data_IF_359748708938
#
_entry.id   IF_359748708938
#
_cell.length_a   1.000
_cell.length_b   1.000
_cell.length_c   1.000
_cell.angle_alpha   90.00
_cell.angle_beta   90.00
_cell.angle_gamma   90.00
#
_symmetry.space_group_name_H-M   'P 1'
#
loop_
_entity.id
_entity.type
_entity.pdbx_description
1 polymer ?
#
# COMPACT_ATOMS: atom_id res chain seq x y z
N UNK A 1 6.09 -18.60 -19.55
CA UNK A 1 6.97 -17.88 -20.30
C UNK A 1 8.30 -19.35 -20.35
N UNK A 2 8.80 -19.75 -21.53
CA UNK A 2 10.05 -20.19 -21.40
C UNK A 2 11.27 -18.79 -21.68
N UNK A 3 12.15 -18.71 -20.95
CA UNK A 3 13.48 -18.27 -20.66
C UNK A 3 14.52 -18.63 -21.66
N UNK A 4 14.87 -18.15 -22.95
CA UNK A 4 16.21 -18.49 -23.42
C UNK A 4 17.15 -19.18 -22.44
N UNK A 5 18.26 -20.22 -22.44
CA UNK A 5 18.72 -20.83 -21.19
C UNK A 5 18.65 -21.35 -20.26
N UNK A 6 17.28 -20.87 -19.72
CA UNK A 6 16.79 -21.64 -18.76
C UNK A 6 15.96 -23.32 -18.97
N UNK A 7 16.29 -24.22 -18.68
CA UNK A 7 15.45 -25.54 -18.75
C UNK A 7 14.46 -26.14 -17.66
N UNK A 8 13.92 -24.32 -16.77
CA UNK A 8 12.95 -24.54 -15.76
C UNK A 8 12.00 -23.78 -16.24
N UNK A 9 10.86 -24.17 -16.46
CA UNK A 9 9.51 -23.66 -16.97
C UNK A 9 9.20 -22.49 -15.52
N UNK A 10 9.04 -21.26 -15.79
CA UNK A 10 8.59 -20.37 -14.03
C UNK A 10 7.07 -19.90 -14.22
N UNK A 11 6.44 -19.68 -13.65
CA UNK A 11 5.02 -19.43 -13.55
C UNK A 11 4.85 -18.11 -13.06
N UNK A 12 4.49 -17.43 -14.24
CA UNK A 12 3.80 -15.96 -13.74
C UNK A 12 2.69 -15.50 -13.45
N UNK A 13 2.86 -15.03 -11.93
CA UNK A 13 1.11 -14.54 -11.55
C UNK A 13 0.97 -12.89 -12.40
N UNK A 14 0.27 -12.65 -13.22
CA UNK A 14 0.13 -11.60 -13.95
C UNK A 14 -1.10 -10.55 -13.86
N UNK A 15 -0.84 -10.12 -12.46
CA UNK A 15 -2.27 -8.98 -12.05
C UNK A 15 -2.96 -8.06 -12.87
N UNK A 16 -3.87 -7.34 -13.65
CA UNK A 16 -4.12 -6.41 -14.24
C UNK A 16 -5.38 -5.87 -13.03
N UNK A 17 -4.83 -4.28 -13.31
CA UNK A 17 -5.52 -3.38 -12.46
C UNK A 17 -6.69 -2.45 -13.22
N UNK A 18 -7.81 -2.27 -14.06
CA UNK A 18 -8.04 -1.43 -14.59
C UNK A 18 -8.59 -0.24 -13.97
N UNK A 19 -8.67 -0.24 -12.60
CA UNK A 19 -9.78 0.79 -11.88
C UNK A 19 -9.38 2.19 -11.71
N UNK A 20 -8.05 2.03 -11.90
CA UNK A 20 -6.80 3.12 -11.68
C UNK A 20 -6.85 4.48 -12.93
N UNK A 21 -7.51 5.53 -12.41
CA UNK A 21 -7.24 6.27 -13.94
C UNK A 21 -5.90 6.99 -14.25
N UNK A 22 -5.90 7.33 -14.82
CA UNK A 22 -4.71 7.99 -15.47
C UNK A 22 -4.38 9.59 -14.95
N UNK A 23 -3.08 9.78 -14.53
CA UNK A 23 -3.03 11.01 -13.49
C UNK A 23 -3.80 11.70 -12.80
N UNK A 24 -4.74 11.00 -11.74
CA UNK A 24 -5.60 10.69 -10.84
C UNK A 24 -5.23 9.89 -9.57
N UNK A 25 -5.89 10.14 -8.64
CA UNK A 25 -5.79 8.78 -7.33
C UNK A 25 -6.52 8.40 -7.66
N UNK A 26 -6.85 7.11 -7.09
CA UNK A 26 -7.72 6.10 -7.23
C UNK A 26 -8.74 6.36 -5.90
N UNK A 27 -9.96 6.24 -6.53
CA UNK A 27 -11.46 6.22 -6.00
C UNK A 27 -11.50 5.88 -4.88
N UNK A 28 -12.21 6.65 -3.49
CA UNK A 28 -12.39 6.24 -2.53
C UNK A 28 -13.00 4.30 -2.42
N UNK A 29 -13.60 4.04 -3.15
CA UNK A 29 -14.57 2.62 -3.43
C UNK A 29 -13.75 1.88 -3.69
N UNK A 30 -12.65 2.25 -4.39
CA UNK A 30 -11.73 0.97 -4.99
C UNK A 30 -10.35 0.92 -3.94
N UNK A 31 -10.12 1.21 -3.14
CA UNK A 31 -9.20 1.43 -2.13
C UNK A 31 -9.10 -0.02 -1.75
N UNK A 32 -9.90 -0.58 -1.12
CA UNK A 32 -10.44 -2.32 -0.98
C UNK A 32 -9.73 -3.34 -1.55
N UNK A 33 -10.27 -3.06 -2.90
CA UNK A 33 -9.87 -3.58 -3.81
C UNK A 33 -8.36 -3.22 -4.33
N UNK A 34 -7.52 -2.66 -4.29
CA UNK A 34 -6.29 -2.32 -4.20
C UNK A 34 -5.61 -3.23 -3.19
N UNK A 35 -5.90 -2.47 -2.01
CA UNK A 35 -5.34 -3.45 -0.64
C UNK A 35 -5.60 -5.35 -1.15
N UNK A 36 -6.74 -5.36 -1.42
CA UNK A 36 -6.98 -6.47 -1.61
C UNK A 36 -6.13 -7.44 -2.82
N UNK A 37 -5.53 -6.45 -4.03
CA UNK A 37 -4.58 -6.50 -4.63
C UNK A 37 -2.81 -6.82 -4.34
N UNK A 38 -3.02 -6.15 -3.15
CA UNK A 38 -1.57 -5.80 -2.68
C UNK A 38 -1.52 -7.26 -2.00
N UNK A 39 -2.80 -7.95 -1.02
CA UNK A 39 -2.36 -8.97 -0.38
C UNK A 39 -2.72 -10.17 -1.49
N UNK A 40 -3.09 -10.16 -2.08
CA UNK A 40 -2.98 -11.26 -3.32
C UNK A 40 -1.67 -11.07 -3.96
N UNK A 41 -0.85 -10.36 -4.12
CA UNK A 41 0.49 -10.18 -4.78
C UNK A 41 1.36 -10.61 -3.82
N UNK A 42 1.35 -10.92 -2.44
CA UNK A 42 2.02 -10.99 -1.70
C UNK A 42 1.99 -12.43 -1.57
N UNK A 43 0.18 -13.20 -1.17
CA UNK A 43 0.35 -14.66 -1.16
C UNK A 43 1.01 -15.17 -2.74
N UNK A 44 1.13 -14.87 -3.56
CA UNK A 44 1.89 -15.28 -4.50
C UNK A 44 2.94 -15.15 -5.04
N UNK A 45 3.79 -14.91 -4.01
CA UNK A 45 5.34 -14.24 -4.46
C UNK A 45 5.52 -15.17 -3.45
N UNK A 46 6.05 -16.73 -3.83
CA UNK A 46 6.57 -17.88 -2.93
C UNK A 46 7.80 -17.93 -2.07
N UNK A 47 8.93 -16.83 -2.68
CA UNK A 47 10.11 -16.40 -1.83
C UNK A 47 9.75 -15.17 -2.05
N UNK A 48 10.37 -14.50 -0.64
CA UNK A 48 10.86 -12.91 -0.27
C UNK A 48 11.78 -12.30 -1.43
N UNK A 49 12.68 -12.92 -1.43
CA UNK A 49 13.86 -12.54 -2.59
C UNK A 49 13.27 -11.98 -3.58
N UNK A 50 12.22 -12.83 -4.20
CA UNK A 50 11.74 -12.95 -5.63
C UNK A 50 11.20 -11.41 -5.78
N UNK A 51 11.65 -11.12 -6.79
CA UNK A 51 11.50 -9.32 -7.59
C UNK A 51 10.08 -8.95 -7.81
N UNK A 52 8.85 -8.24 -7.36
CA UNK A 52 7.44 -8.21 -7.65
C UNK A 52 7.77 -7.23 -8.70
N UNK A 53 7.87 -7.05 -9.89
CA UNK A 53 7.28 -6.88 -11.04
C UNK A 53 6.24 -5.60 -10.99
N UNK A 54 6.15 -4.13 -10.94
CA UNK A 54 5.18 -3.44 -11.03
C UNK A 54 5.03 -2.65 -12.12
N UNK A 55 4.34 -2.85 -13.11
CA UNK A 55 4.38 -1.16 -14.27
C UNK A 55 2.83 -0.70 -14.52
N UNK A 56 2.83 0.35 -15.27
CA UNK A 56 1.79 1.07 -15.65
C UNK A 56 2.27 1.48 -16.80
N UNK A 57 1.65 2.85 -17.42
CA UNK A 57 2.13 3.40 -18.84
C UNK A 57 4.12 3.87 -18.88
N UNK A 58 4.00 4.91 -17.93
CA UNK A 58 5.67 5.44 -17.52
C UNK A 58 6.07 4.75 -16.52
N UNK A 59 5.83 4.08 -15.78
CA UNK A 59 5.84 3.27 -14.71
C UNK A 59 6.72 4.01 -13.54
N UNK A 60 5.24 5.74 -13.25
CA UNK A 60 5.95 6.07 -12.50
C UNK A 60 4.80 6.38 -11.29
N UNK A 61 4.16 7.01 -12.33
CA UNK A 61 2.54 8.24 -11.14
C UNK A 61 2.08 6.76 -10.17
N UNK A 62 1.37 5.67 -11.28
CA UNK A 62 0.39 4.54 -10.58
C UNK A 62 1.26 3.77 -9.89
N UNK A 63 2.70 3.15 -10.43
CA UNK A 63 3.50 2.52 -10.15
C UNK A 63 3.81 2.76 -8.94
N UNK A 64 4.55 4.01 -8.41
CA UNK A 64 5.30 4.83 -7.78
C UNK A 64 3.74 4.59 -6.23
N UNK A 65 2.63 4.85 -6.45
CA UNK A 65 1.89 5.23 -5.45
C UNK A 65 1.84 3.70 -5.18
N UNK A 66 1.42 2.64 -5.99
CA UNK A 66 1.16 1.70 -5.26
C UNK A 66 2.11 1.10 -4.66
N UNK A 67 3.33 1.14 -5.07
CA UNK A 67 4.54 1.00 -4.50
C UNK A 67 5.44 1.47 -3.14
N UNK A 68 4.88 2.54 -2.74
CA UNK A 68 5.27 3.43 -2.34
C UNK A 68 3.68 2.82 -1.20
N UNK A 69 2.74 2.90 -1.26
CA UNK A 69 1.55 2.64 -0.97
C UNK A 69 1.80 0.92 0.21
N UNK A 70 2.22 0.17 -0.51
CA UNK A 70 2.30 -0.92 -0.50
C UNK A 70 2.90 -1.17 0.86
N UNK A 71 4.30 -0.11 0.25
CA UNK A 71 5.22 -0.57 2.05
C UNK A 71 4.81 0.20 3.07
N UNK A 72 4.61 1.27 3.02
CA UNK A 72 3.93 1.87 4.46
C UNK A 72 2.56 1.37 4.82
N UNK A 73 2.00 0.01 3.98
CA UNK A 73 0.92 -0.86 4.66
C UNK A 73 1.79 -1.49 5.51
N UNK A 74 2.95 -2.18 4.87
CA UNK A 74 3.35 -2.88 5.48
C UNK A 74 4.06 -2.54 6.88
N UNK A 75 5.01 -1.47 6.97
CA UNK A 75 5.34 -0.27 8.43
C UNK A 75 3.98 -0.61 8.95
N UNK A 76 2.98 -0.34 8.77
CA UNK A 76 2.01 0.11 9.46
C UNK A 76 1.50 -1.15 10.32
N UNK A 77 1.30 -2.74 9.82
CA UNK A 77 1.09 -3.22 10.11
C UNK A 77 1.85 -4.18 11.00
N UNK A 78 3.25 -4.08 10.44
CA UNK A 78 3.65 -4.42 11.23
C UNK A 78 4.45 -4.02 12.79
N UNK A 79 3.83 -2.92 13.01
CA UNK A 79 4.04 -1.97 13.73
C UNK A 79 5.12 -0.95 13.82
N UNK A 80 5.45 -0.47 12.99
CA UNK A 80 6.60 0.63 12.68
C UNK A 80 6.71 1.29 13.63
N UNK A 81 5.47 2.02 14.02
CA UNK A 81 4.85 3.75 14.25
C UNK A 81 4.50 3.02 15.58
N UNK A 82 4.00 1.74 16.15
CA UNK A 82 3.29 1.55 17.72
C UNK A 82 4.38 2.44 18.43
N UNK A 83 3.49 3.78 19.66
CA UNK A 83 4.30 4.07 20.49
C UNK A 83 4.68 5.53 19.44
N UNK A 84 4.13 5.93 18.61
CA UNK A 84 5.32 7.04 17.68
C UNK A 84 5.28 8.12 18.47
N UNK A 85 4.05 8.82 19.22
CA UNK A 85 4.57 9.59 20.62
C UNK A 85 5.56 10.08 21.04
N UNK A 86 6.10 8.60 21.33
CA UNK A 86 7.04 8.16 22.24
C UNK A 86 8.51 7.64 21.41
N UNK A 87 8.53 7.88 20.14
CA UNK A 87 9.53 7.30 19.49
C UNK A 87 10.74 8.20 19.39
N UNK A 88 11.80 8.23 19.08
CA UNK A 88 12.86 9.54 18.30
C UNK A 88 12.44 10.06 16.80
N UNK A 89 11.50 9.22 16.21
CA UNK A 89 11.29 9.36 14.64
C UNK A 89 9.90 10.74 15.01
N UNK A 90 9.33 10.80 16.25
CA UNK A 90 8.53 11.81 15.82
C UNK A 90 8.65 12.91 15.39
N UNK A 91 8.12 13.47 14.58
CA UNK A 91 8.79 14.57 13.82
C UNK A 91 8.44 14.22 12.23
N UNK A 92 8.75 13.16 11.85
CA UNK A 92 8.94 12.82 10.72
C UNK A 92 8.11 12.16 9.78
N UNK A 93 8.24 12.39 8.33
CA UNK A 93 6.60 12.08 7.64
C UNK A 93 7.42 10.89 6.85
N UNK A 94 6.75 9.66 7.17
CA UNK A 94 6.76 8.65 6.36
C UNK A 94 6.51 8.48 5.33
N UNK A 95 5.50 8.96 4.48
CA UNK A 95 5.18 9.17 3.44
C UNK A 95 6.43 10.01 2.76
N UNK A 96 6.68 11.04 3.06
CA UNK A 96 7.48 12.28 2.21
C UNK A 96 8.92 11.23 2.00
N UNK A 97 9.22 10.35 3.59
CA UNK A 97 10.49 9.74 3.21
C UNK A 97 10.72 8.19 2.63
N UNK A 98 9.49 7.71 2.34
CA UNK A 98 9.27 7.02 0.96
C UNK A 98 9.14 6.74 -0.19
N UNK A 99 8.50 8.33 -0.33
CA UNK A 99 8.23 9.30 -1.75
C UNK A 99 9.84 9.78 -2.10
N UNK A 100 10.73 9.92 -1.48
CA UNK A 100 11.72 10.81 -1.73
C UNK A 100 12.78 9.81 -2.03
N UNK A 101 12.90 8.95 -1.24
CA UNK A 101 13.40 7.07 -1.39
C UNK A 101 12.76 6.42 -2.81
N UNK A 102 12.03 6.70 -3.05
CA UNK A 102 11.46 5.98 -4.11
C UNK A 102 11.56 6.87 -5.37
N UNK A 103 11.83 8.23 -5.52
CA UNK A 103 12.24 9.37 -6.39
C UNK A 103 13.92 9.12 -6.84
N UNK A 104 14.19 8.89 -5.45
CA UNK A 104 15.99 8.66 -5.76
C UNK A 104 16.35 7.51 -6.48
N UNK A 105 15.94 6.59 -6.30
CA UNK A 105 15.44 4.97 -7.14
C UNK A 105 15.54 5.17 -8.58
N UNK A 106 14.02 5.87 -9.01
CA UNK A 106 13.45 6.13 -10.17
C UNK A 106 12.61 7.38 -10.21
N UNK A 107 13.33 8.22 -10.91
CA UNK A 107 12.72 9.87 -10.81
C UNK A 107 11.62 9.25 -11.29
N UNK A 108 10.68 10.61 -10.91
CA UNK A 108 9.27 11.03 -10.78
C UNK A 108 8.09 10.10 -10.56
N UNK A 109 9.25 9.05 -9.34
CA UNK A 109 7.47 8.49 -8.57
C UNK A 109 6.50 8.78 -8.00
N UNK A 110 5.37 8.83 -8.13
CA UNK A 110 4.56 9.11 -7.58
C UNK A 110 4.01 10.86 -8.14
N UNK A 111 3.89 10.81 -9.49
CA UNK A 111 4.35 12.05 -10.18
C UNK A 111 3.30 12.83 -10.09
N UNK A 112 1.99 12.72 -9.83
CA UNK A 112 0.75 13.45 -9.46
C UNK A 112 0.80 13.84 -8.57
N UNK A 113 0.09 15.18 -7.99
CA UNK A 113 -0.55 16.08 -6.45
C UNK A 113 -1.01 14.80 -5.80
N UNK A 114 -2.74 14.83 -6.47
CA UNK A 114 -3.68 14.01 -5.79
C UNK A 114 -2.95 12.16 -5.51
N UNK A 115 -2.02 11.54 -6.18
CA UNK A 115 -1.59 10.70 -5.78
C UNK A 115 -0.60 10.59 -4.86
N UNK A 116 -0.34 11.87 -4.42
CA UNK A 116 1.06 12.14 -3.16
C UNK A 116 -0.23 11.97 -2.08
N UNK A 117 -1.74 13.19 -2.22
CA UNK A 117 -2.57 12.95 -1.41
C UNK A 117 -3.06 11.65 -0.88
N UNK A 118 -3.66 10.98 -2.01
CA UNK A 118 -3.97 9.52 -1.85
C UNK A 118 -3.40 8.54 -0.94
N UNK A 119 -1.91 8.99 -0.96
CA UNK A 119 -1.15 8.36 0.26
C UNK A 119 -1.52 8.66 1.92
N UNK A 120 -1.90 9.57 1.97
CA UNK A 120 -2.14 10.57 3.42
C UNK A 120 -3.07 9.94 3.25
N UNK A 121 -4.47 10.11 2.57
CA UNK A 121 -5.69 9.64 2.89
C UNK A 121 -5.98 8.58 3.28
N UNK A 122 -5.53 7.55 2.55
CA UNK A 122 -5.61 5.79 2.82
C UNK A 122 -4.71 5.83 4.15
N UNK A 123 -3.56 6.00 4.52
CA UNK A 123 -2.55 5.93 5.50
C UNK A 123 -3.97 6.39 6.59
N UNK A 124 -3.82 6.89 6.64
CA UNK A 124 -4.55 8.16 7.92
C UNK A 124 -5.20 6.91 7.98
N UNK A 125 -6.63 6.67 7.18
CA UNK A 125 -7.82 5.96 7.58
C UNK A 125 -7.34 4.38 7.89
N UNK A 126 -6.33 3.85 7.24
CA UNK A 126 -6.07 2.56 7.94
C UNK A 126 -5.20 2.70 9.13
N UNK A 127 -4.64 3.91 9.85
CA UNK A 127 -3.94 3.74 10.98
C UNK A 127 -5.37 4.10 12.08
N UNK A 128 -6.26 4.95 11.80
CA UNK A 128 -7.71 4.91 12.73
C UNK A 128 -8.34 3.86 12.96
N UNK A 129 -8.32 2.72 11.68
CA UNK A 129 -9.67 1.62 11.83
C UNK A 129 -8.22 0.85 12.26
N UNK A 130 -7.02 0.19 12.42
CA UNK A 130 -5.79 -0.31 12.91
C UNK A 130 -6.12 -0.18 14.43
N UNK A 131 -5.97 1.40 14.90
CA UNK A 131 -5.91 1.67 16.58
C UNK A 131 -7.25 2.09 17.40
N UNK A 132 -8.21 1.93 16.45
CA UNK A 132 -9.75 2.47 16.95
C UNK A 132 -9.45 3.92 17.26
N UNK A 133 -8.48 4.71 16.83
CA UNK A 133 -8.47 6.37 17.14
C UNK A 133 -9.80 7.03 16.25
N UNK A 134 -10.72 7.96 17.28
CA UNK A 134 -11.75 8.47 16.25
C UNK A 134 -11.00 9.63 15.69
N UNK A 135 -12.02 9.65 14.44
CA UNK A 135 -11.51 10.32 13.23
C UNK A 135 -11.80 12.24 13.64
N UNK A 136 -10.46 12.37 13.64
CA UNK A 136 -10.63 13.87 13.98
C UNK A 136 -9.99 15.11 12.50
N UNK A 137 -10.88 14.74 11.59
CA UNK A 137 -10.92 16.06 10.47
C UNK A 137 -11.08 15.40 9.25
N UNK A 138 -12.04 15.98 8.14
CA UNK A 138 -11.97 16.34 7.03
C UNK A 138 -12.77 16.36 6.02
N UNK A 139 -12.97 16.84 4.97
CA UNK A 139 -14.40 17.22 4.26
C UNK A 139 -14.70 15.71 3.17
N UNK A 140 -13.98 14.73 3.95
CA UNK A 140 -14.19 13.28 2.72
C UNK A 140 -14.32 11.96 4.24
N UNK A 141 -14.69 12.62 5.45
CA UNK A 141 -14.77 11.20 6.46
C UNK A 141 -15.92 10.67 5.94
N UNK A 142 -15.95 9.11 6.64
CA UNK A 142 -16.95 8.41 6.53
C UNK A 142 -17.48 9.11 7.92
N UNK A 143 -19.17 9.22 7.90
CA UNK A 143 -20.06 9.53 9.48
C UNK A 143 -19.74 8.35 9.86
N UNK A 144 -19.49 7.33 10.13
CA UNK A 144 -19.86 6.28 11.12
C UNK A 144 -18.41 5.14 10.79
N UNK A 145 -17.99 4.79 12.38
CA UNK A 145 -16.69 3.99 13.45
C UNK A 145 -17.48 2.45 12.53
N UNK A 146 -16.49 1.69 12.07
CA UNK A 146 -16.77 0.25 11.47
C UNK A 146 -17.42 -0.39 12.86
N UNK A 147 -18.31 -1.14 12.15
CA UNK A 147 -19.02 -2.15 13.46
C UNK A 147 -18.15 -2.56 13.85
N UNK A 148 -18.36 -3.39 15.16
CA UNK A 148 -17.39 -4.03 15.95
C UNK A 148 -17.91 -6.13 14.73
N UNK A 149 -16.73 -6.53 14.99
CA UNK A 149 -16.61 -7.79 14.64
C UNK A 149 -16.82 -8.01 13.08
N UNK A 150 -17.34 -7.38 11.87
CA UNK A 150 -17.55 -7.66 10.26
C UNK A 150 -16.18 -7.05 9.66
N UNK A 151 -15.44 -6.86 10.07
CA UNK A 151 -14.28 -6.89 9.11
C UNK A 151 -13.41 -7.88 8.77
N UNK A 152 -13.82 -7.78 7.49
CA UNK A 152 -13.12 -9.82 6.97
C UNK A 152 -11.23 -9.60 6.60
N UNK A 153 -10.81 -7.97 6.72
CA UNK A 153 -9.53 -8.30 7.23
C UNK A 153 -8.41 -8.65 7.86
N UNK A 154 -9.40 -8.34 8.98
CA UNK A 154 -8.35 -8.79 10.38
C UNK A 154 -9.15 -10.35 10.40
N UNK A 155 -8.54 -11.43 10.21
CA UNK A 155 -8.72 -12.93 11.10
C UNK A 155 -7.03 -12.83 11.64
N UNK A 156 -7.02 -12.38 12.74
CA UNK A 156 -5.60 -12.89 13.66
C UNK A 156 -4.71 -13.79 13.15
N UNK A 157 -3.92 -13.48 12.35
CA UNK A 157 -2.97 -14.35 12.62
C UNK A 157 -2.82 -14.88 13.46
N UNK A 158 -2.82 -16.34 14.06
CA UNK A 158 -3.07 -17.50 15.23
C UNK A 158 -1.90 -17.26 15.68
N UNK A 159 -1.33 -17.02 16.88
CA UNK A 159 -0.54 -16.98 17.80
C UNK A 159 0.01 -18.71 17.89
N UNK A 160 0.74 -18.95 17.10
CA UNK A 160 1.01 -20.59 17.43
C UNK A 160 2.06 -20.64 19.02
N UNK A 161 1.59 -20.77 19.51
CA UNK A 161 2.13 -21.49 21.23
C UNK A 161 2.91 -22.63 20.72
#
# INVERSE_FOLDING_TARGET
MSVENEDEEKIIWHFFYPLWPDMGSLNSQNVKSVLTLMDLSRSKNVEEENPRVVHCSAGVGRTGTFVALEFLMGELQGGAWEGWDQSEEKGNDAIFETVDQLRQQRKTMVQAVEQYIFLYEVLRKQWEEKYRLPCFGGEHTHDSPPEEGKNPVFRAIPENK
#
